data_IF_384354444736
#
_entry.id   IF_384354444736
#
_cell.length_a   1.000
_cell.length_b   1.000
_cell.length_c   1.000
_cell.angle_alpha   90.00
_cell.angle_beta   90.00
_cell.angle_gamma   90.00
#
_symmetry.space_group_name_H-M   'P 1'
#
loop_
_entity.id
_entity.type
_entity.pdbx_description
1 polymer ?
#
# COMPACT_ATOMS: atom_id res chain seq x y z
N UNK A 1 -27.94 -40.50 39.18
CA UNK A 1 -26.48 -40.45 38.75
C UNK A 1 -26.67 -40.01 37.44
N UNK A 2 -25.93 -38.89 37.06
CA UNK A 2 -25.14 -38.17 36.06
C UNK A 2 -25.06 -38.64 34.75
N UNK A 3 -25.45 -37.75 34.01
CA UNK A 3 -25.42 -38.00 32.56
C UNK A 3 -24.97 -36.91 32.23
N UNK A 4 -23.65 -36.40 31.58
CA UNK A 4 -22.75 -35.05 31.59
C UNK A 4 -23.30 -34.66 29.96
N UNK A 5 -24.21 -33.44 30.05
CA UNK A 5 -23.89 -32.68 28.41
C UNK A 5 -23.04 -32.27 28.14
N UNK A 6 -22.36 -32.86 26.79
CA UNK A 6 -21.15 -32.70 26.43
C UNK A 6 -21.50 -31.28 25.67
N UNK A 7 -21.61 -30.10 26.11
CA UNK A 7 -21.78 -28.73 25.28
C UNK A 7 -20.51 -28.19 24.25
N UNK A 8 -20.76 -28.58 22.86
CA UNK A 8 -19.63 -28.79 21.86
C UNK A 8 -19.66 -26.86 21.75
N UNK A 9 -18.80 -26.20 22.10
CA UNK A 9 -18.22 -24.66 21.73
C UNK A 9 -17.47 -24.16 20.27
N UNK A 10 -18.70 -24.45 19.67
CA UNK A 10 -17.76 -23.97 17.87
C UNK A 10 -17.78 -22.61 17.90
N UNK A 11 -16.57 -22.35 18.53
CA UNK A 11 -15.78 -20.65 17.91
C UNK A 11 -16.22 -20.15 16.78
N UNK A 12 -17.12 -19.78 16.06
CA UNK A 12 -16.85 -19.25 15.12
C UNK A 12 -15.89 -17.54 14.49
N UNK A 13 -14.69 -18.77 14.24
CA UNK A 13 -13.85 -17.62 14.00
C UNK A 13 -14.13 -16.86 12.44
N UNK A 14 -14.36 -15.52 13.01
CA UNK A 14 -14.69 -14.53 11.90
C UNK A 14 -13.21 -14.63 10.77
N UNK A 15 -13.57 -14.43 9.87
CA UNK A 15 -11.91 -14.09 8.99
C UNK A 15 -11.76 -12.65 8.82
N UNK A 16 -10.57 -12.74 9.63
CA UNK A 16 -10.06 -11.49 9.42
C UNK A 16 -9.86 -10.74 7.97
N UNK A 17 -9.84 -10.26 7.46
CA UNK A 17 -10.01 -9.43 6.09
C UNK A 17 -8.25 -8.61 6.42
N UNK A 18 -7.68 -9.35 5.84
CA UNK A 18 -6.35 -8.12 5.59
C UNK A 18 -6.93 -6.88 4.99
N UNK A 19 -6.73 -5.88 5.43
CA UNK A 19 -7.28 -4.46 4.73
C UNK A 19 -5.71 -3.82 4.03
N UNK A 20 -5.91 -4.09 2.27
CA UNK A 20 -5.48 -3.69 1.42
C UNK A 20 -5.92 -2.14 1.15
N UNK A 21 -4.37 -1.32 1.90
CA UNK A 21 -4.51 0.22 1.36
C UNK A 21 -3.54 0.28 0.77
N UNK A 22 -4.18 1.54 -0.09
CA UNK A 22 -3.11 2.10 -1.19
C UNK A 22 -3.15 3.74 -1.02
N UNK A 23 -2.30 4.73 -1.02
CA UNK A 23 -2.40 5.74 -1.36
C UNK A 23 -1.00 6.60 -1.89
N UNK A 24 -1.43 7.75 -2.60
CA UNK A 24 -0.16 8.51 -3.42
C UNK A 24 -0.76 9.66 -2.84
N UNK A 25 0.69 10.23 -2.92
CA UNK A 25 1.12 11.42 -2.27
C UNK A 25 2.49 12.31 -3.27
N UNK A 26 2.00 13.53 -3.84
CA UNK A 26 2.92 14.15 -4.76
C UNK A 26 3.65 15.63 -3.49
N UNK A 27 5.02 15.10 -3.90
CA UNK A 27 5.57 16.21 -3.08
C UNK A 27 5.37 18.05 -3.10
N UNK A 28 4.39 18.20 -4.71
CA UNK A 28 4.08 19.56 -4.66
C UNK A 28 3.43 19.40 -6.21
N UNK A 29 2.17 20.03 -6.14
CA UNK A 29 1.12 20.50 -7.00
C UNK A 29 1.09 20.85 -8.39
N UNK A 30 1.80 22.08 -8.25
CA UNK A 30 2.70 22.99 -9.43
C UNK A 30 3.81 22.92 -9.34
N UNK A 31 4.27 22.79 -10.16
CA UNK A 31 5.75 22.81 -10.68
C UNK A 31 6.38 22.96 -12.43
N UNK A 32 7.42 23.44 -12.82
CA UNK A 32 7.82 23.89 -13.86
C UNK A 32 8.22 22.76 -14.79
N UNK A 33 8.08 23.10 -16.33
CA UNK A 33 8.84 22.21 -17.08
C UNK A 33 10.22 21.47 -17.26
N UNK A 34 10.54 22.32 -16.59
CA UNK A 34 12.45 21.70 -16.19
C UNK A 34 12.77 21.13 -14.26
N UNK A 35 11.19 21.03 -13.64
CA UNK A 35 11.21 20.64 -12.42
C UNK A 35 11.03 18.94 -12.34
N UNK A 36 10.78 18.77 -11.01
CA UNK A 36 10.80 17.30 -10.90
C UNK A 36 9.59 17.11 -9.66
N UNK A 37 8.36 15.91 -10.19
CA UNK A 37 7.95 16.00 -8.81
C UNK A 37 8.23 14.24 -8.45
N UNK A 38 8.26 14.20 -6.98
CA UNK A 38 7.92 12.87 -6.22
C UNK A 38 6.96 12.93 -6.05
N UNK A 39 6.26 11.84 -6.55
CA UNK A 39 5.09 10.67 -6.58
C UNK A 39 5.60 9.48 -5.41
N UNK A 40 5.03 9.42 -4.39
CA UNK A 40 5.00 8.38 -3.62
C UNK A 40 3.39 8.05 -3.61
N UNK A 41 4.01 5.76 -3.95
CA UNK A 41 2.50 5.26 -3.54
C UNK A 41 3.03 3.95 -2.78
N UNK A 42 1.90 4.63 -1.73
CA UNK A 42 2.16 3.73 -0.33
C UNK A 42 1.14 2.67 -0.28
N UNK A 43 1.37 1.28 -0.50
CA UNK A 43 0.74 0.19 0.16
C UNK A 43 0.68 -0.48 0.80
N UNK A 44 -0.17 -0.46 1.64
CA UNK A 44 0.22 -1.61 3.35
C UNK A 44 -1.31 -2.19 3.46
N UNK A 45 -0.33 -3.62 4.47
CA UNK A 45 -1.95 -4.87 4.47
C UNK A 45 -1.15 -5.30 5.64
N UNK A 46 -2.02 -6.04 6.15
CA UNK A 46 -1.73 -7.15 7.25
C UNK A 46 -1.36 -8.88 6.77
N UNK A 47 -0.50 -8.53 6.15
CA UNK A 47 0.16 -9.38 4.87
C UNK A 47 1.65 -9.78 4.68
N UNK A 48 2.25 -10.41 4.97
CA UNK A 48 3.72 -11.08 4.70
C UNK A 48 4.55 -10.49 3.08
N UNK A 49 3.07 -10.54 2.13
CA UNK A 49 3.41 -10.12 0.82
C UNK A 49 2.55 -8.79 0.21
N UNK A 50 3.35 -7.90 -0.37
CA UNK A 50 2.48 -6.96 -0.90
C UNK A 50 2.50 -6.84 -2.27
N UNK A 51 1.00 -6.68 -3.05
CA UNK A 51 1.40 -6.37 -4.04
C UNK A 51 2.12 -4.83 -4.72
N UNK A 52 2.51 -5.46 -5.82
CA UNK A 52 3.25 -4.07 -6.48
C UNK A 52 2.38 -3.13 -7.20
N UNK A 53 2.45 -2.30 -6.92
CA UNK A 53 1.16 -0.83 -7.60
C UNK A 53 1.73 -0.70 -9.03
N UNK A 54 0.54 -0.64 -10.03
CA UNK A 54 0.98 -0.69 -11.56
C UNK A 54 0.86 0.82 -11.23
N UNK A 55 1.36 1.70 -12.43
CA UNK A 55 0.96 3.15 -12.13
C UNK A 55 -0.07 3.29 -14.38
N UNK A 56 -0.97 4.18 -13.41
CA UNK A 56 -1.69 3.95 -15.17
C UNK A 56 -1.14 4.99 -16.17
N UNK A 57 -1.12 5.11 -17.23
CA UNK A 57 -0.60 6.01 -17.91
C UNK A 57 -0.60 7.46 -17.99
N UNK A 58 0.65 7.88 -18.02
CA UNK A 58 1.13 9.56 -18.06
C UNK A 58 1.28 9.72 -19.01
N UNK A 59 0.72 10.28 -20.32
CA UNK A 59 1.31 10.88 -21.23
C UNK A 59 1.96 12.10 -21.41
N UNK A 60 1.38 12.82 -19.92
CA UNK A 60 2.29 14.31 -19.92
C UNK A 60 3.22 14.21 -18.81
N UNK A 61 3.91 13.23 -18.58
CA UNK A 61 4.77 13.06 -17.73
C UNK A 61 5.72 12.04 -18.31
N UNK A 62 7.40 12.23 -18.24
CA UNK A 62 8.02 11.32 -18.39
C UNK A 62 8.21 10.73 -16.59
N UNK A 63 8.36 9.65 -16.43
CA UNK A 63 8.24 8.53 -15.47
C UNK A 63 9.54 7.70 -15.20
N UNK A 64 10.00 7.87 -14.04
CA UNK A 64 11.00 7.28 -13.60
C UNK A 64 10.77 6.39 -12.38
N UNK A 65 11.15 5.15 -12.19
CA UNK A 65 11.24 4.35 -10.81
C UNK A 65 12.35 4.70 -10.29
N UNK A 66 12.13 5.18 -8.98
CA UNK A 66 12.96 6.14 -7.55
C UNK A 66 13.68 5.09 -6.93
N UNK A 67 12.72 3.88 -6.83
CA UNK A 67 13.12 3.04 -5.97
C UNK A 67 12.10 2.48 -4.58
N UNK A 68 11.76 1.83 -3.83
CA UNK A 68 11.18 1.35 -3.09
C UNK A 68 11.76 1.01 -1.77
N UNK A 69 11.02 1.52 -0.60
CA UNK A 69 11.17 1.16 1.03
C UNK A 69 9.69 0.76 1.59
N UNK A 70 10.39 -0.65 2.09
CA UNK A 70 9.76 -1.75 2.74
C UNK A 70 9.62 -1.55 4.44
N UNK A 71 8.70 -1.47 5.12
CA UNK A 71 8.72 -1.68 6.76
C UNK A 71 7.52 -3.26 6.85
N UNK A 72 8.13 -4.41 7.28
CA UNK A 72 7.37 -5.41 7.93
C UNK A 72 7.45 -5.46 9.88
N UNK A 73 6.58 -5.26 10.16
CA UNK A 73 6.55 -5.69 11.74
C UNK A 73 5.20 -6.58 11.94
N UNK A 74 5.93 -7.75 13.01
CA UNK A 74 5.20 -8.52 13.80
C UNK A 74 5.03 -8.53 14.61
N UNK A 75 3.65 -8.22 15.58
CA UNK A 75 3.15 -7.72 17.12
C UNK A 75 1.86 -8.75 17.38
N UNK A 76 2.58 -9.70 18.52
CA UNK A 76 1.47 -10.58 19.07
C UNK A 76 0.49 -11.44 17.66
N UNK A 77 1.96 -11.88 16.88
CA UNK A 77 0.96 -12.68 15.75
C UNK A 77 0.34 -11.79 14.38
N UNK A 78 0.23 -10.74 15.02
CA UNK A 78 -0.07 -10.07 13.87
C UNK A 78 0.99 -9.27 12.77
N UNK A 79 1.00 -9.63 11.74
CA UNK A 79 1.90 -9.31 10.64
C UNK A 79 1.13 -7.68 9.89
N UNK A 80 2.20 -6.37 10.45
CA UNK A 80 1.77 -5.17 9.10
C UNK A 80 2.80 -4.90 8.29
N UNK A 81 2.61 -4.70 7.09
CA UNK A 81 3.51 -4.22 6.15
C UNK A 81 3.26 -3.32 5.70
N UNK A 82 4.30 -2.32 4.95
CA UNK A 82 3.89 -1.02 4.17
C UNK A 82 4.79 -0.96 3.04
N UNK A 83 5.04 -0.80 2.36
CA UNK A 83 6.00 -0.06 1.43
C UNK A 83 5.64 0.63 0.74
N UNK A 84 6.22 1.63 0.35
CA UNK A 84 6.70 2.74 -0.28
C UNK A 84 7.03 3.11 -1.68
N UNK A 85 6.85 3.24 -2.78
CA UNK A 85 7.14 3.08 -4.29
C UNK A 85 7.43 4.57 -4.73
N UNK A 86 8.37 4.71 -4.53
CA UNK A 86 8.97 6.59 -5.25
C UNK A 86 9.15 6.75 -6.60
N UNK A 87 8.33 7.42 -7.19
CA UNK A 87 8.78 7.81 -8.65
C UNK A 87 8.81 9.30 -8.89
N UNK A 88 10.23 9.15 -9.87
CA UNK A 88 10.18 10.82 -10.35
C UNK A 88 9.28 11.37 -11.59
N UNK A 89 8.64 12.04 -11.63
CA UNK A 89 7.99 12.97 -12.59
C UNK A 89 8.63 14.16 -13.27
N UNK A 90 8.72 13.99 -14.42
CA UNK A 90 9.09 14.88 -14.77
C UNK A 90 8.39 15.91 -16.48
N UNK A 91 7.46 16.79 -15.89
CA UNK A 91 6.61 17.01 -17.17
C UNK A 91 6.69 17.33 -18.49
N UNK A 92 6.12 16.78 -19.34
CA UNK A 92 6.67 17.25 -20.92
C UNK A 92 5.86 18.16 -21.64
N UNK A 93 4.95 18.83 -20.78
CA UNK A 93 4.01 19.94 -21.24
C UNK A 93 3.09 20.65 -20.46
N UNK A 94 3.23 22.05 -20.56
CA UNK A 94 2.45 22.55 -19.16
C UNK A 94 1.10 22.15 -19.38
N UNK A 95 0.17 21.99 -17.62
CA UNK A 95 -0.96 21.78 -17.85
C UNK A 95 -1.49 22.83 -17.25
N UNK A 96 -3.16 22.90 -17.33
CA UNK A 96 -3.78 24.01 -16.54
C UNK A 96 -3.58 23.60 -15.35
#
# INVERSE_FOLDING_TARGET
MVTRALAAFLALAAPARAELSVTAAANKLTVGLNEQVVLTVSVAADSASLPEPELPSMPRFNVHNAGKSQAMTMMNGRISNTADYTYILVPRMVGN
#
